data_IF_757083671979
#
_entry.id   IF_757083671979
#
_cell.length_a   1.000
_cell.length_b   1.000
_cell.length_c   1.000
_cell.angle_alpha   90.00
_cell.angle_beta   90.00
_cell.angle_gamma   90.00
#
_symmetry.space_group_name_H-M   'P 1'
#
loop_
_entity.id
_entity.type
_entity.pdbx_description
1 polymer ?
#
# COMPACT_ATOMS: atom_id res chain seq x y z
N UNK A 1 15.99 6.98 10.09
CA UNK A 1 15.39 5.57 10.06
C UNK A 1 14.43 5.39 11.35
N UNK A 2 12.86 6.04 11.11
CA UNK A 2 12.33 5.76 12.10
C UNK A 2 11.23 4.51 11.58
N UNK A 3 10.07 4.31 12.62
CA UNK A 3 8.97 3.53 11.49
C UNK A 3 8.51 4.40 10.68
N UNK A 4 8.50 3.76 9.56
CA UNK A 4 7.59 4.29 8.40
C UNK A 4 6.66 3.11 8.16
N UNK A 5 5.38 4.01 7.54
CA UNK A 5 4.70 2.82 7.03
C UNK A 5 5.05 1.95 5.92
N UNK A 6 4.45 0.71 6.05
CA UNK A 6 4.84 -0.28 4.98
C UNK A 6 4.07 0.05 3.71
N UNK A 7 4.63 0.99 2.72
CA UNK A 7 4.08 0.44 1.16
C UNK A 7 4.31 -0.32 0.10
N UNK A 8 3.17 -0.85 -0.15
CA UNK A 8 3.26 -1.93 -1.67
C UNK A 8 2.93 -1.85 -2.62
N UNK A 9 3.06 -1.88 -4.07
CA UNK A 9 2.62 -2.24 -5.30
C UNK A 9 1.95 -2.92 -5.74
N UNK A 10 0.89 -2.45 -6.56
CA UNK A 10 0.02 -3.30 -7.25
C UNK A 10 -0.11 -2.72 -8.59
N UNK A 11 0.08 -3.86 -9.60
CA UNK A 11 -0.21 -3.42 -10.84
C UNK A 11 -1.17 -4.49 -11.81
N UNK A 12 -1.52 -4.14 -12.70
CA UNK A 12 -2.58 -5.48 -13.49
C UNK A 12 -1.40 -6.15 -14.48
N UNK A 13 -1.94 -7.15 -13.97
CA UNK A 13 -1.12 -8.26 -14.54
C UNK A 13 -0.67 -8.70 -16.05
N UNK A 14 -1.04 -8.69 -16.50
CA UNK A 14 -1.42 -8.48 -18.28
C UNK A 14 -1.56 -7.07 -19.05
N UNK A 15 -1.51 -6.22 -18.17
CA UNK A 15 -1.97 -4.89 -18.99
C UNK A 15 -1.92 -4.27 -18.07
N UNK A 16 0.07 -3.65 -17.87
CA UNK A 16 0.32 -2.86 -16.91
C UNK A 16 0.42 -1.45 -17.28
N UNK A 17 -1.07 -0.35 -16.36
CA UNK A 17 -0.77 0.99 -16.92
C UNK A 17 -0.59 1.45 -15.68
N UNK A 18 -1.23 1.91 -14.69
CA UNK A 18 -1.30 2.99 -13.47
C UNK A 18 -1.52 2.13 -12.41
N UNK A 19 0.53 1.96 -12.13
CA UNK A 19 0.65 1.39 -10.33
C UNK A 19 -0.42 1.98 -9.20
N UNK A 20 -0.75 0.98 -8.86
CA UNK A 20 -1.77 1.98 -7.43
C UNK A 20 -0.17 1.01 -5.89
N UNK A 21 -0.13 2.57 -5.56
CA UNK A 21 1.10 2.52 -4.32
C UNK A 21 -0.12 2.56 -2.78
N UNK A 22 -0.68 1.43 -1.89
CA UNK A 22 -1.05 1.27 -1.26
C UNK A 22 -0.21 1.73 0.50
N UNK A 23 0.11 2.41 1.38
CA UNK A 23 0.43 2.93 1.86
C UNK A 23 -0.51 2.25 3.47
N UNK A 24 0.40 1.99 4.06
CA UNK A 24 -0.63 0.97 5.77
C UNK A 24 -0.12 1.24 6.73
N UNK A 25 -0.84 0.87 7.55
CA UNK A 25 -0.95 1.77 9.13
C UNK A 25 0.48 0.41 9.67
N UNK A 26 0.86 -0.89 8.95
CA UNK A 26 1.93 -1.34 9.66
C UNK A 26 3.42 -0.82 8.99
N UNK A 27 4.27 -1.41 10.24
CA UNK A 27 5.21 -1.04 10.23
C UNK A 27 6.27 -1.65 8.77
N UNK A 28 7.08 -0.85 8.48
CA UNK A 28 8.01 -1.53 7.20
C UNK A 28 8.89 -3.06 7.72
N UNK A 29 8.95 -3.86 7.01
CA UNK A 29 9.73 -5.53 7.85
C UNK A 29 10.95 -4.68 8.01
N UNK A 30 11.73 -4.02 7.35
CA UNK A 30 13.38 -3.66 7.67
C UNK A 30 13.34 -2.55 8.48
N UNK A 31 12.29 -2.68 9.63
CA UNK A 31 12.16 -1.18 10.59
C UNK A 31 13.11 -2.19 11.47
N UNK A 32 14.52 -1.18 11.55
CA UNK A 32 15.65 -1.23 12.87
C UNK A 32 15.65 -1.66 14.08
N UNK A 33 13.79 -0.68 14.55
CA UNK A 33 13.80 -1.55 16.15
C UNK A 33 13.25 -2.96 16.10
N UNK A 34 13.03 -3.79 15.60
CA UNK A 34 12.37 -5.44 15.64
C UNK A 34 10.82 -5.14 16.14
N UNK A 35 10.03 -3.60 15.73
CA UNK A 35 8.57 -4.07 15.76
C UNK A 35 7.72 -5.54 14.74
N UNK A 36 7.28 -6.01 15.56
CA UNK A 36 6.76 -7.34 14.25
C UNK A 36 6.01 -6.63 13.13
N UNK A 37 6.11 -6.51 12.33
CA UNK A 37 5.58 -6.50 11.22
C UNK A 37 4.36 -7.31 10.96
N UNK A 38 3.31 -7.03 10.49
CA UNK A 38 2.69 -7.99 9.87
C UNK A 38 2.41 -8.76 9.14
N UNK A 39 2.35 -9.48 8.45
CA UNK A 39 1.84 -9.53 6.56
C UNK A 39 0.62 -8.93 6.19
N UNK A 40 0.87 -8.90 4.91
CA UNK A 40 -0.49 -7.81 4.26
C UNK A 40 -0.86 -8.92 3.89
N UNK A 41 -2.21 -9.46 3.95
CA UNK A 41 -2.96 -10.25 3.44
C UNK A 41 -3.84 -10.40 2.02
N UNK A 42 -3.88 -11.28 1.57
CA UNK A 42 -4.22 -11.13 0.08
C UNK A 42 -6.00 -10.68 0.53
N UNK A 43 -6.60 -11.34 1.40
CA UNK A 43 -7.80 -9.99 1.76
C UNK A 43 -7.73 -8.48 1.92
N UNK A 44 -6.32 -8.10 2.62
CA UNK A 44 -6.03 -6.26 2.52
C UNK A 44 -6.23 -6.17 1.37
N UNK A 45 -4.96 -6.81 0.23
CA UNK A 45 -4.93 -6.43 -1.14
C UNK A 45 -6.23 -6.34 -2.01
N UNK A 46 -7.16 -7.43 -1.43
CA UNK A 46 -8.70 -7.30 -2.17
C UNK A 46 -9.40 -6.02 -2.07
N UNK A 47 -9.07 -6.01 -0.83
CA UNK A 47 -9.98 -4.74 -0.02
C UNK A 47 -9.27 -3.74 -0.40
N UNK A 48 -7.98 -3.15 -1.02
CA UNK A 48 -7.22 -1.69 -1.02
C UNK A 48 -7.62 -1.58 -2.55
N UNK A 49 -7.87 -3.03 -3.75
CA UNK A 49 -7.72 -2.54 -4.26
C UNK A 49 -9.34 -2.02 -4.90
N UNK A 50 -10.77 -3.15 -3.97
CA UNK A 50 -11.96 -2.19 -4.54
C UNK A 50 -12.05 -0.98 -4.28
N UNK A 51 -11.37 -0.64 -2.98
CA UNK A 51 -11.41 1.17 -2.56
C UNK A 51 -10.67 1.95 -3.44
N UNK A 52 -9.66 1.52 -4.13
CA UNK A 52 -8.87 2.09 -5.28
C UNK A 52 -9.51 2.52 -6.11
N UNK A 53 -10.49 1.79 -6.54
CA UNK A 53 -11.37 1.45 -8.17
C UNK A 53 -12.35 2.24 -7.77
N UNK A 54 -13.02 2.25 -6.99
CA UNK A 54 -14.12 3.00 -6.47
C UNK A 54 -13.62 4.70 -6.24
N UNK A 55 -12.83 4.94 -6.05
CA UNK A 55 -11.71 5.86 -5.67
C UNK A 55 -11.18 6.40 -7.32
N UNK A 56 -11.21 6.03 -8.55
CA UNK A 56 -11.24 6.44 -9.37
C UNK A 56 -9.47 5.36 -10.51
N UNK A 57 -9.29 4.92 -9.18
CA UNK A 57 -7.95 3.80 -10.27
C UNK A 57 -8.45 3.41 -11.54
N UNK A 58 -7.85 3.56 -12.52
CA UNK A 58 -8.00 2.85 -13.45
C UNK A 58 -6.47 2.25 -13.83
N UNK A 59 -5.98 0.45 -13.51
CA UNK A 59 -5.07 -0.16 -13.26
C UNK A 59 -4.70 -0.06 -15.49
N UNK A 60 -5.10 -0.40 -16.08
CA UNK A 60 -4.86 -0.50 -17.52
C UNK A 60 -4.55 0.79 -18.10
N UNK A 61 -4.74 1.80 -17.65
CA UNK A 61 -4.60 3.59 -18.18
C UNK A 61 -3.51 3.58 -17.97
N UNK A 62 -2.08 4.16 -18.62
CA UNK A 62 -0.73 4.62 -18.61
C UNK A 62 -1.46 6.19 -17.86
N UNK A 63 -0.61 5.81 -16.41
CA UNK A 63 -0.68 7.51 -15.70
C UNK A 63 0.23 7.38 -14.30
N UNK A 64 0.28 8.40 -13.77
CA UNK A 64 1.17 8.86 -12.54
C UNK A 64 0.70 7.35 -11.65
N UNK A 65 1.62 6.97 -10.79
CA UNK A 65 1.06 6.09 -9.56
C UNK A 65 -0.39 6.86 -8.86
N UNK A 66 -1.16 6.12 -8.31
CA UNK A 66 -2.54 6.56 -7.79
C UNK A 66 -2.10 6.05 -6.37
N UNK A 67 -2.37 6.56 -5.62
CA UNK A 67 -2.06 6.79 -4.66
C UNK A 67 -3.52 6.20 -3.23
N UNK A 68 -3.19 5.11 -2.59
CA UNK A 68 -4.07 4.98 -1.21
C UNK A 68 -3.33 4.91 -0.20
N UNK A 69 -3.83 6.10 0.88
CA UNK A 69 -3.22 6.27 1.94
C UNK A 69 -4.03 5.08 2.64
N UNK A 70 -3.54 4.40 3.70
CA UNK A 70 -4.22 3.70 4.79
C UNK A 70 -3.67 3.80 5.86
N UNK A 71 -2.66 4.76 6.26
CA UNK A 71 -1.98 4.49 7.37
C UNK A 71 -1.84 5.31 8.27
N UNK A 72 -3.59 5.63 8.62
CA UNK A 72 -4.43 5.71 9.71
C UNK A 72 -4.27 5.53 10.93
N UNK A 73 -3.89 6.06 11.91
CA UNK A 73 -3.56 5.06 13.19
C UNK A 73 -2.20 4.81 13.59
N UNK A 74 -1.42 4.90 12.19
CA UNK A 74 -0.10 4.51 12.46
C UNK A 74 0.59 5.95 13.42
N UNK A 75 1.39 5.24 14.76
CA UNK A 75 2.35 6.04 15.40
C UNK A 75 4.10 5.65 15.42
N UNK A 76 4.44 6.65 14.54
CA UNK A 76 5.68 6.75 14.29
C UNK A 76 6.55 6.75 15.77
N UNK A 77 7.57 5.82 15.62
CA UNK A 77 8.83 6.03 17.09
C UNK A 77 9.04 7.41 16.85
N UNK A 78 8.63 7.87 18.38
CA UNK A 78 9.32 9.15 18.78
C UNK A 78 10.61 8.98 18.95
#
# INVERSE_FOLDING_TARGET
>A
MSWTPCTYAVEHADSPGTTLLVTTNQPHPSNWFGREAKPVLPSDVAEAIGRALHKGWTPTDSGSPFHLDRSVGFVPSP
#
